data_IF_282367335286
#
_entry.id   IF_282367335286
#
_cell.length_a   1.000
_cell.length_b   1.000
_cell.length_c   1.000
_cell.angle_alpha   90.00
_cell.angle_beta   90.00
_cell.angle_gamma   90.00
#
_symmetry.space_group_name_H-M   'P 1'
#
loop_
_entity.id
_entity.type
_entity.pdbx_description
1 polymer ?
#
# COMPACT_ATOMS: atom_id res chain seq x y z
N UNK A 1 47.61 21.82 2.69
CA UNK A 1 47.14 20.80 2.30
C UNK A 1 46.66 19.72 2.87
N UNK A 2 45.03 19.93 2.74
CA UNK A 2 44.02 19.39 3.70
C UNK A 2 43.94 17.99 3.33
N UNK A 3 43.09 17.04 3.35
CA UNK A 3 43.28 15.52 3.45
C UNK A 3 41.68 15.48 2.71
N UNK A 4 41.78 15.51 1.42
CA UNK A 4 40.28 15.22 0.97
C UNK A 4 40.12 13.45 1.13
N UNK A 5 38.88 12.98 2.07
CA UNK A 5 38.56 11.88 1.88
C UNK A 5 37.12 11.39 1.39
N UNK A 6 38.02 10.83 -0.27
CA UNK A 6 36.78 10.15 -0.86
C UNK A 6 36.60 8.85 -0.83
N UNK A 7 35.37 8.47 -0.50
CA UNK A 7 34.55 7.14 -0.01
C UNK A 7 34.08 6.48 -1.32
N UNK A 8 34.47 5.57 -2.11
CA UNK A 8 34.12 5.02 -3.11
C UNK A 8 32.94 3.40 -2.57
N UNK A 9 31.51 3.65 -2.60
CA UNK A 9 30.85 2.70 -2.28
C UNK A 9 30.60 1.40 -3.35
N UNK A 10 31.12 0.31 -2.84
CA UNK A 10 30.93 -0.46 -3.67
C UNK A 10 29.77 -1.36 -3.43
N UNK A 11 28.91 -1.71 -4.42
CA UNK A 11 27.96 -2.44 -4.61
C UNK A 11 28.29 -3.99 -4.08
N UNK A 12 27.82 -4.28 -3.49
CA UNK A 12 27.63 -5.92 -3.63
C UNK A 12 26.18 -6.96 -4.24
N UNK A 13 26.49 -7.73 -4.62
CA UNK A 13 24.90 -8.34 -5.11
C UNK A 13 24.22 -9.66 -4.00
N UNK A 14 22.71 -9.49 -4.53
CA UNK A 14 21.64 -10.41 -3.40
C UNK A 14 22.35 -11.96 -3.52
N UNK A 15 22.41 -12.29 -2.65
CA UNK A 15 22.46 -13.51 -2.33
C UNK A 15 21.25 -14.23 -1.79
N UNK A 16 20.09 -14.73 -2.35
CA UNK A 16 18.96 -15.74 -1.88
C UNK A 16 18.52 -16.43 -0.76
N UNK A 17 18.53 -16.11 -0.08
CA UNK A 17 17.69 -16.97 1.19
C UNK A 17 16.58 -17.48 1.30
N UNK A 18 16.41 -18.74 1.31
CA UNK A 18 15.31 -19.85 1.65
C UNK A 18 15.15 -19.71 3.07
N UNK A 19 13.88 -19.63 3.60
CA UNK A 19 13.79 -20.20 4.94
C UNK A 19 12.51 -21.30 5.09
N UNK A 20 13.02 -22.03 5.49
CA UNK A 20 12.40 -23.30 6.11
C UNK A 20 11.49 -22.90 6.83
N UNK A 21 10.19 -23.51 7.99
CA UNK A 21 9.56 -23.19 9.02
C UNK A 21 10.15 -22.97 10.42
N UNK A 22 9.23 -22.77 11.15
CA UNK A 22 9.54 -22.02 12.11
C UNK A 22 8.82 -22.66 13.76
N UNK A 23 8.94 -23.89 14.11
CA UNK A 23 8.34 -24.43 14.56
C UNK A 23 8.61 -23.48 16.14
N UNK A 24 7.03 -23.20 17.13
CA UNK A 24 6.70 -22.41 17.81
C UNK A 24 6.51 -23.08 19.08
N UNK A 25 7.80 -22.74 19.95
CA UNK A 25 7.92 -23.18 21.39
C UNK A 25 7.32 -21.59 22.46
N UNK A 26 6.64 -22.02 23.32
CA UNK A 26 5.97 -21.20 23.96
C UNK A 26 7.31 -20.66 25.10
N UNK A 27 7.28 -19.43 25.59
CA UNK A 27 8.28 -18.95 26.50
C UNK A 27 7.84 -19.05 27.82
N UNK A 28 9.03 -19.53 28.44
CA UNK A 28 9.16 -19.39 30.16
C UNK A 28 8.68 -18.43 30.66
N UNK A 29 8.83 -18.01 31.72
CA UNK A 29 8.35 -16.62 32.70
C UNK A 29 9.68 -16.21 33.78
N UNK A 30 10.51 -15.47 33.11
CA UNK A 30 11.14 -15.22 34.41
C UNK A 30 11.20 -13.18 35.01
N UNK A 31 11.22 -13.33 35.81
CA UNK A 31 10.98 -12.17 36.64
C UNK A 31 12.03 -11.17 36.69
N UNK A 32 11.58 -10.07 36.41
CA UNK A 32 12.74 -8.85 36.54
C UNK A 32 12.59 -7.74 37.22
N UNK A 33 12.79 -7.78 38.13
CA UNK A 33 12.99 -6.45 39.57
C UNK A 33 13.29 -5.04 38.56
N UNK A 34 13.03 -4.07 38.73
CA UNK A 34 12.64 -2.82 39.07
C UNK A 34 13.54 -2.06 40.29
N UNK A 35 15.07 -1.65 39.58
CA UNK A 35 15.74 -0.46 40.81
C UNK A 35 15.44 0.93 40.21
N UNK A 36 15.02 2.20 40.68
CA UNK A 36 15.07 3.11 40.76
C UNK A 36 16.39 3.77 41.10
N UNK A 37 16.91 5.10 40.48
CA UNK A 37 17.70 5.91 41.24
C UNK A 37 16.93 7.13 41.29
N UNK A 38 17.36 7.56 42.46
CA UNK A 38 16.99 9.12 42.89
C UNK A 38 18.09 9.57 42.77
N UNK A 39 17.50 11.21 41.84
CA UNK A 39 18.46 12.82 41.65
C UNK A 39 17.76 13.67 42.25
N UNK A 40 18.58 14.78 42.86
CA UNK A 40 18.19 15.39 43.65
C UNK A 40 18.34 17.01 42.88
N UNK A 41 17.74 17.77 43.25
CA UNK A 41 17.39 19.11 42.97
C UNK A 41 18.58 19.87 42.69
N UNK A 42 18.71 21.02 42.09
CA UNK A 42 18.98 22.19 42.20
C UNK A 42 18.58 23.50 41.65
N UNK A 43 18.22 24.84 41.97
CA UNK A 43 17.33 25.41 41.11
C UNK A 43 18.16 26.58 40.49
N UNK A 44 17.33 27.52 39.96
CA UNK A 44 17.56 28.89 40.27
C UNK A 44 16.55 30.01 38.73
N UNK A 45 15.97 30.30 39.05
CA UNK A 45 14.84 31.11 38.60
C UNK A 45 14.88 32.74 37.78
N UNK A 46 14.13 32.15 35.86
CA UNK A 46 14.02 33.69 34.92
C UNK A 46 12.50 33.89 34.98
N UNK A 47 11.66 35.25 35.51
CA UNK A 47 10.44 35.46 34.71
C UNK A 47 10.49 35.67 33.32
N UNK A 48 9.10 34.90 32.54
CA UNK A 48 8.57 36.22 31.87
C UNK A 48 7.51 35.95 31.99
N UNK A 49 6.59 36.58 32.27
CA UNK A 49 4.81 36.87 32.09
C UNK A 49 4.31 37.43 30.53
N UNK A 50 3.83 36.36 29.69
CA UNK A 50 3.06 36.86 29.03
C UNK A 50 2.41 35.41 27.68
N UNK A 51 2.10 34.57 28.45
CA UNK A 51 1.45 33.92 27.63
C UNK A 51 0.01 32.85 28.40
N UNK A 52 -1.50 33.65 27.99
CA UNK A 52 -2.49 32.55 28.54
C UNK A 52 -2.86 31.11 28.62
N UNK A 53 -1.55 29.86 29.41
CA UNK A 53 -1.73 29.29 29.46
C UNK A 53 -3.11 28.26 29.26
N UNK A 54 -3.59 27.93 28.67
CA UNK A 54 -5.02 26.83 28.51
C UNK A 54 -4.57 26.22 29.34
N UNK A 55 -5.05 26.45 30.85
CA UNK A 55 -5.30 25.50 31.69
C UNK A 55 -6.35 24.40 31.51
N UNK A 56 -5.67 23.41 31.07
CA UNK A 56 -6.75 21.71 30.80
C UNK A 56 -6.65 21.77 31.89
N UNK A 57 -7.66 21.54 32.46
CA UNK A 57 -8.29 20.35 33.49
C UNK A 57 -7.04 19.19 34.06
N UNK A 58 -6.44 19.61 34.77
CA UNK A 58 -5.74 18.35 34.84
C UNK A 58 -6.29 17.89 36.12
N UNK A 59 -6.88 16.83 35.46
CA UNK A 59 -7.83 15.75 36.59
C UNK A 59 -6.60 14.86 37.26
N UNK A 60 -6.15 15.46 37.98
CA UNK A 60 -5.26 14.63 39.38
C UNK A 60 -6.48 13.83 39.96
N UNK A 61 -7.09 12.52 39.66
CA UNK A 61 -7.28 11.58 40.19
C UNK A 61 -5.91 11.07 41.36
N UNK A 62 -6.68 12.12 42.80
CA UNK A 62 -6.04 11.28 43.26
C UNK A 62 -6.36 9.81 43.67
N UNK A 63 -5.32 9.25 43.68
CA UNK A 63 -5.28 7.86 43.82
C UNK A 63 -6.21 7.56 45.63
N UNK A 64 -6.93 7.25 46.13
CA UNK A 64 -7.47 6.92 47.04
C UNK A 64 -6.38 5.68 47.45
N UNK A 65 -6.37 5.99 48.34
CA UNK A 65 -5.05 4.78 48.99
C UNK A 65 -6.48 3.60 48.90
N UNK A 66 -5.46 2.87 48.25
CA UNK A 66 -6.49 1.49 47.96
C UNK A 66 -6.73 0.91 49.62
N UNK A 67 -8.24 1.19 49.80
CA UNK A 67 -8.01 -0.09 51.06
C UNK A 67 -7.49 -1.57 50.90
N UNK A 68 -7.12 -2.15 52.12
CA UNK A 68 -6.12 -3.11 52.24
C UNK A 68 -7.37 -4.28 51.65
N UNK A 69 -7.24 -4.48 50.29
CA UNK A 69 -8.17 -5.63 49.68
C UNK A 69 -8.04 -6.98 50.53
N UNK A 70 -9.08 -7.03 51.47
CA UNK A 70 -9.29 -8.18 52.11
C UNK A 70 -9.39 -9.48 51.36
N UNK A 71 -8.20 -10.40 51.97
CA UNK A 71 -8.17 -11.52 51.27
C UNK A 71 -9.16 -12.21 50.48
N UNK A 72 -10.56 -11.96 50.52
CA UNK A 72 -11.69 -12.42 50.24
C UNK A 72 -11.67 -12.41 48.68
N UNK A 73 -11.68 -11.16 48.72
CA UNK A 73 -11.09 -10.20 47.31
C UNK A 73 -10.56 -10.90 46.15
N UNK A 74 -9.35 -11.31 46.55
CA UNK A 74 -8.09 -12.17 46.04
C UNK A 74 -8.82 -13.60 45.55
N UNK A 75 -9.30 -14.45 46.22
CA UNK A 75 -10.24 -15.78 46.24
C UNK A 75 -11.28 -15.35 45.35
N UNK A 76 -12.00 -14.37 45.56
CA UNK A 76 -13.13 -14.50 44.09
C UNK A 76 -12.55 -14.07 42.78
N UNK A 77 -11.82 -13.28 42.91
CA UNK A 77 -10.65 -12.38 41.58
C UNK A 77 -10.06 -14.26 40.76
N UNK A 78 -9.60 -15.01 42.00
CA UNK A 78 -9.34 -16.58 40.70
C UNK A 78 -10.13 -17.21 40.74
N UNK A 79 -11.08 -17.53 41.25
CA UNK A 79 -12.36 -18.27 40.99
C UNK A 79 -12.81 -17.69 39.73
N UNK A 80 -13.04 -16.20 39.18
CA UNK A 80 -13.82 -15.40 38.30
C UNK A 80 -12.63 -15.67 37.26
N UNK A 81 -11.40 -15.93 37.70
CA UNK A 81 -9.85 -16.12 36.80
C UNK A 81 -10.29 -17.69 36.01
N UNK A 82 -10.55 -18.52 36.84
CA UNK A 82 -10.67 -19.77 36.83
C UNK A 82 -11.80 -20.31 35.76
N UNK A 83 -13.25 -19.75 36.36
CA UNK A 83 -14.26 -19.80 35.67
C UNK A 83 -14.13 -19.05 33.72
N UNK A 84 -13.37 -18.00 34.02
CA UNK A 84 -13.06 -17.47 32.74
C UNK A 84 -11.91 -18.44 31.67
N UNK A 85 -10.97 -19.02 32.52
CA UNK A 85 -10.35 -19.73 31.76
C UNK A 85 -10.87 -21.16 31.34
N UNK A 86 -11.93 -21.83 32.19
CA UNK A 86 -12.89 -22.94 31.56
C UNK A 86 -13.63 -22.57 30.69
N UNK A 87 -14.80 -21.14 31.01
CA UNK A 87 -15.28 -20.85 29.31
C UNK A 87 -14.52 -20.44 27.65
N UNK A 88 -13.29 -20.20 27.92
CA UNK A 88 -12.74 -20.26 27.00
C UNK A 88 -11.61 -21.49 26.52
N UNK A 89 -11.84 -22.35 27.46
CA UNK A 89 -11.15 -23.78 27.17
C UNK A 89 -12.42 -25.06 26.10
N UNK A 90 -13.55 -24.50 27.03
CA UNK A 90 -14.96 -24.64 26.22
C UNK A 90 -15.28 -24.40 24.68
N UNK A 91 -14.69 -22.83 24.80
CA UNK A 91 -15.33 -22.27 23.45
C UNK A 91 -14.47 -22.78 22.38
N UNK A 92 -12.93 -22.59 22.92
CA UNK A 92 -12.23 -23.33 21.92
C UNK A 92 -12.34 -25.06 21.21
N UNK A 93 -12.42 -25.85 22.26
CA UNK A 93 -13.14 -27.00 21.94
C UNK A 93 -14.17 -27.03 21.27
N UNK A 94 -15.32 -26.18 21.34
CA UNK A 94 -16.12 -25.93 20.46
C UNK A 94 -16.26 -25.46 19.42
N UNK A 95 -15.12 -24.96 18.92
CA UNK A 95 -14.62 -24.13 17.53
C UNK A 95 -14.05 -24.95 16.91
N UNK A 96 -13.07 -26.26 17.45
CA UNK A 96 -12.09 -27.03 17.21
C UNK A 96 -13.01 -28.22 16.65
N UNK A 97 -13.95 -28.45 17.08
CA UNK A 97 -15.15 -29.49 16.64
C UNK A 97 -16.29 -29.55 15.75
N UNK A 98 -15.95 -28.01 15.57
CA UNK A 98 -17.23 -27.03 14.46
C UNK A 98 -16.14 -27.54 13.36
N UNK A 99 -14.98 -26.68 13.56
CA UNK A 99 -13.77 -26.77 12.16
C UNK A 99 -13.67 -28.57 11.60
N UNK A 100 -13.37 -29.31 12.64
CA UNK A 100 -13.41 -31.00 12.13
C UNK A 100 -14.90 -31.41 11.31
N UNK A 101 -16.06 -31.07 11.93
CA UNK A 101 -17.23 -31.38 11.23
C UNK A 101 -17.05 -31.04 9.62
N UNK A 102 -16.78 -29.57 9.77
CA UNK A 102 -16.88 -28.86 8.45
C UNK A 102 -15.51 -29.81 7.62
N UNK A 103 -14.38 -29.83 7.91
CA UNK A 103 -13.54 -30.35 7.10
C UNK A 103 -13.68 -32.10 7.10
N UNK A 104 -14.82 -32.50 7.46
CA UNK A 104 -15.21 -34.16 7.14
C UNK A 104 -16.32 -33.87 6.12
N UNK A 105 -17.05 -32.54 6.29
CA UNK A 105 -18.31 -32.76 5.26
C UNK A 105 -17.53 -32.38 3.60
N UNK A 106 -16.54 -31.75 4.07
CA UNK A 106 -15.56 -31.40 2.72
C UNK A 106 -14.72 -32.52 2.08
N UNK A 107 -14.44 -33.37 3.00
CA UNK A 107 -13.73 -34.92 2.37
C UNK A 107 -15.04 -35.48 2.05
N UNK A 108 -16.50 -36.02 2.34
CA UNK A 108 -17.47 -36.39 2.10
C UNK A 108 -17.63 -35.89 0.72
N UNK A 109 -17.51 -34.53 -0.10
CA UNK A 109 -17.62 -34.36 -0.96
C UNK A 109 -16.89 -34.73 -1.64
N UNK A 110 -15.53 -34.60 -1.33
CA UNK A 110 -14.34 -35.17 -2.35
C UNK A 110 -14.45 -36.33 -2.94
N UNK A 111 -14.64 -37.20 -1.51
CA UNK A 111 -15.07 -38.99 -2.31
C UNK A 111 -16.06 -38.99 -2.70
N UNK A 112 -17.24 -37.92 -2.77
CA UNK A 112 -18.71 -37.84 -3.69
C UNK A 112 -18.57 -37.50 -5.07
N UNK A 113 -17.54 -36.93 -5.22
CA UNK A 113 -16.61 -36.20 -6.53
C UNK A 113 -15.95 -37.01 -7.42
N UNK A 114 -15.12 -37.69 -6.65
CA UNK A 114 -13.67 -38.10 -7.24
C UNK A 114 -12.58 -37.01 -6.52
N UNK A 115 -12.74 -35.79 -6.19
CA UNK A 115 -11.56 -34.71 -6.10
C UNK A 115 -11.09 -34.84 -4.93
N UNK A 116 -9.67 -34.14 -4.72
CA UNK A 116 -9.09 -34.58 -3.67
C UNK A 116 -9.53 -33.14 -2.74
N UNK A 117 -9.34 -33.39 -1.59
CA UNK A 117 -9.59 -32.34 -0.35
C UNK A 117 -9.04 -31.39 -0.67
N UNK A 118 -7.80 -31.09 -0.62
CA UNK A 118 -6.80 -29.39 -1.20
C UNK A 118 -7.98 -28.90 -2.44
N UNK A 119 -8.48 -29.65 -3.43
CA UNK A 119 -9.11 -29.04 -4.63
C UNK A 119 -10.42 -28.18 -3.83
N UNK A 120 -11.45 -29.24 -3.51
CA UNK A 120 -12.39 -28.58 -2.61
C UNK A 120 -12.39 -27.90 -1.71
N UNK A 121 -11.23 -27.97 -0.38
CA UNK A 121 -11.02 -26.38 0.07
C UNK A 121 -10.68 -25.30 -1.19
N UNK A 122 -10.14 -25.55 -1.91
CA UNK A 122 -9.23 -24.42 -2.58
C UNK A 122 -10.74 -24.12 -3.18
N UNK A 123 -11.62 -24.80 -3.61
CA UNK A 123 -13.36 -24.34 -4.82
C UNK A 123 -14.00 -23.07 -3.33
N UNK A 124 -13.88 -23.21 -2.16
CA UNK A 124 -15.16 -23.30 -1.19
C UNK A 124 -14.28 -22.10 -0.44
N UNK A 125 -12.77 -21.98 0.01
CA UNK A 125 -11.60 -20.44 0.15
C UNK A 125 -11.30 -19.69 -0.81
N UNK A 126 -11.15 -20.05 -1.77
CA UNK A 126 -10.91 -19.07 -2.94
C UNK A 126 -12.08 -19.41 -4.10
N UNK A 127 -12.71 -18.64 -3.90
CA UNK A 127 -13.85 -17.85 -4.83
C UNK A 127 -13.30 -18.36 -5.93
N UNK A 128 -14.31 -19.18 -6.81
CA UNK A 128 -13.53 -18.95 -8.50
C UNK A 128 -13.50 -17.31 -9.40
N UNK A 129 -14.32 -17.07 -8.37
CA UNK A 129 -15.08 -15.54 -8.52
C UNK A 129 -13.20 -14.64 -9.06
N UNK A 130 -12.71 -14.93 -8.31
CA UNK A 130 -10.46 -14.49 -8.56
C UNK A 130 -10.16 -15.54 -10.12
N UNK A 131 -11.04 -15.26 -11.03
CA UNK A 131 -9.86 -15.66 -12.08
C UNK A 131 -8.38 -15.19 -11.98
N UNK A 132 -7.47 -15.81 -11.15
CA UNK A 132 -6.20 -15.67 -11.13
C UNK A 132 -5.38 -15.10 -12.98
N UNK A 133 -4.85 -13.86 -13.07
CA UNK A 133 -4.22 -13.16 -13.89
C UNK A 133 -3.23 -14.58 -14.69
N UNK A 134 -3.51 -15.37 -15.69
CA UNK A 134 -3.09 -15.62 -16.35
C UNK A 134 -1.67 -15.15 -17.20
N UNK A 135 -0.49 -16.43 -16.65
CA UNK A 135 0.42 -15.76 -17.57
C UNK A 135 0.24 -15.74 -19.15
N UNK A 136 0.70 -14.42 -19.73
CA UNK A 136 0.52 -14.72 -20.86
C UNK A 136 1.11 -16.12 -22.11
N UNK A 137 0.05 -16.57 -22.43
CA UNK A 137 0.35 -17.50 -23.34
C UNK A 137 1.04 -17.45 -24.52
N UNK A 138 2.11 -18.24 -25.04
CA UNK A 138 2.92 -18.31 -26.40
C UNK A 138 1.71 -18.02 -27.95
N UNK A 139 0.79 -18.56 -27.50
CA UNK A 139 -0.29 -19.21 -28.40
C UNK A 139 -1.20 -17.97 -28.83
N UNK A 140 -1.86 -17.14 -27.35
CA UNK A 140 -2.11 -16.24 -27.55
C UNK A 140 -1.38 -14.77 -28.07
N UNK A 141 -0.14 -15.07 -27.43
CA UNK A 141 0.80 -14.13 -28.12
C UNK A 141 0.47 -13.82 -29.82
N UNK A 142 1.04 -15.15 -30.13
CA UNK A 142 0.95 -15.49 -31.25
C UNK A 142 -0.70 -15.04 -32.27
N UNK A 143 -1.80 -15.41 -31.55
CA UNK A 143 -2.88 -15.08 -32.39
C UNK A 143 -3.48 -13.85 -31.92
N UNK A 144 -3.08 -12.83 -31.17
CA UNK A 144 -2.71 -11.55 -30.89
C UNK A 144 -1.91 -10.61 -31.91
N UNK A 145 -0.83 -11.34 -32.12
CA UNK A 145 0.25 -10.48 -33.38
C UNK A 145 -0.53 -11.45 -34.91
N UNK A 146 -1.03 -11.79 -35.11
CA UNK A 146 -1.47 -12.18 -36.22
C UNK A 146 -2.78 -11.49 -36.49
N UNK A 147 -3.62 -11.27 -35.59
CA UNK A 147 -4.68 -10.59 -35.91
C UNK A 147 -4.31 -9.03 -35.49
N UNK A 148 -3.59 -8.11 -35.74
CA UNK A 148 -2.52 -7.00 -35.73
C UNK A 148 -1.83 -6.85 -37.45
N UNK A 149 -1.45 -7.99 -37.56
CA UNK A 149 -0.75 -8.18 -39.30
C UNK A 149 -2.08 -8.22 -39.93
N UNK A 150 -3.35 -8.65 -39.66
CA UNK A 150 -4.21 -9.05 -40.67
C UNK A 150 -5.51 -8.22 -40.89
N UNK A 151 -5.66 -7.38 -39.65
CA UNK A 151 -6.38 -6.37 -39.36
C UNK A 151 -5.87 -4.70 -39.95
N UNK A 152 -4.34 -5.15 -40.37
CA UNK A 152 -3.77 -3.69 -40.26
C UNK A 152 -4.58 -2.68 -41.52
N UNK A 153 -5.06 -3.55 -42.35
CA UNK A 153 -5.50 -2.96 -43.48
C UNK A 153 -6.82 -3.18 -44.05
N UNK A 154 -7.46 -3.93 -42.95
CA UNK A 154 -9.44 -3.97 -43.30
C UNK A 154 -9.42 -2.32 -42.36
N UNK A 155 -10.87 -2.01 -43.33
CA UNK A 155 -11.41 -0.15 -42.18
C UNK A 155 -12.41 -1.24 -41.46
N UNK A 156 -12.34 0.07 -40.77
CA UNK A 156 -12.90 -0.12 -39.76
C UNK A 156 -14.51 -0.69 -39.63
N UNK A 157 -15.20 -2.13 -38.96
CA UNK A 157 -16.03 -2.81 -39.37
C UNK A 157 -15.77 -4.35 -39.43
N UNK A 158 -14.96 -4.28 -40.34
CA UNK A 158 -14.83 -5.40 -41.05
C UNK A 158 -13.52 -6.25 -40.55
N UNK A 159 -13.29 -6.29 -39.57
CA UNK A 159 -12.28 -7.41 -38.42
C UNK A 159 -12.74 -8.62 -38.99
N UNK A 160 -11.63 -9.69 -39.44
CA UNK A 160 -11.75 -10.88 -39.26
C UNK A 160 -12.22 -11.27 -38.10
N UNK A 161 -12.76 -12.51 -37.78
CA UNK A 161 -13.51 -12.91 -36.29
C UNK A 161 -12.43 -13.71 -36.11
N UNK A 162 -12.69 -13.99 -34.73
CA UNK A 162 -11.33 -14.49 -33.66
C UNK A 162 -11.10 -16.08 -34.22
N UNK A 163 -11.94 -16.75 -34.58
CA UNK A 163 -12.25 -18.13 -34.85
C UNK A 163 -11.11 -18.32 -36.43
N UNK A 164 -11.16 -17.65 -37.46
CA UNK A 164 -10.91 -17.66 -38.44
C UNK A 164 -8.84 -17.30 -38.29
N UNK A 165 -8.88 -16.14 -37.05
CA UNK A 165 -7.52 -15.44 -36.90
C UNK A 165 -6.81 -17.46 -36.24
N UNK A 166 -7.74 -17.53 -35.63
CA UNK A 166 -6.98 -18.83 -34.89
C UNK A 166 -6.76 -20.12 -35.47
N UNK A 167 -7.84 -19.88 -36.91
CA UNK A 167 -7.01 -21.17 -37.85
C UNK A 167 -5.60 -20.81 -38.89
N UNK A 168 -5.48 -19.49 -39.47
CA UNK A 168 -4.33 -19.01 -40.00
C UNK A 168 -3.03 -19.18 -38.87
N UNK A 169 -3.57 -19.14 -37.42
CA UNK A 169 -2.35 -19.45 -36.63
C UNK A 169 -1.97 -21.14 -36.38
N UNK A 170 -2.39 -21.65 -36.63
CA UNK A 170 -2.67 -23.19 -36.37
C UNK A 170 -2.12 -23.54 -38.24
N UNK A 171 -2.56 -22.99 -38.82
CA UNK A 171 -1.74 -23.27 -40.79
C UNK A 171 -0.65 -22.72 -40.65
N UNK A 172 -0.26 -21.49 -39.94
CA UNK A 172 1.50 -20.89 -39.92
C UNK A 172 1.93 -21.90 -39.13
N UNK A 173 1.43 -22.54 -37.71
CA UNK A 173 2.43 -23.28 -37.02
C UNK A 173 2.63 -25.03 -37.46
N UNK A 174 1.38 -24.81 -38.33
CA UNK A 174 1.93 -26.44 -39.18
C UNK A 174 2.99 -25.72 -40.50
N UNK A 175 3.06 -25.07 -40.92
CA UNK A 175 3.78 -24.60 -41.85
C UNK A 175 5.18 -24.15 -41.79
N UNK A 176 5.80 -24.67 -40.19
CA UNK A 176 7.32 -24.03 -39.90
C UNK A 176 7.43 -22.75 -39.96
N UNK A 177 6.61 -21.50 -39.70
CA UNK A 177 7.24 -19.98 -40.07
C UNK A 177 6.99 -20.05 -38.49
N UNK A 178 6.87 -20.64 -37.37
CA UNK A 178 6.14 -20.36 -35.90
C UNK A 178 6.85 -21.20 -35.45
N UNK A 179 7.65 -22.85 -35.54
CA UNK A 179 8.16 -23.17 -35.28
C UNK A 179 9.68 -23.09 -34.93
N UNK A 180 10.15 -22.16 -35.95
CA UNK A 180 11.56 -21.56 -36.17
C UNK A 180 12.16 -20.57 -35.12
N UNK A 181 11.08 -19.90 -34.62
CA UNK A 181 11.07 -18.71 -33.77
C UNK A 181 12.38 -18.98 -32.79
N UNK A 182 13.15 -17.73 -32.86
CA UNK A 182 14.16 -17.40 -32.10
C UNK A 182 13.50 -17.31 -30.64
N UNK A 183 14.27 -17.81 -29.70
CA UNK A 183 13.66 -17.47 -28.17
C UNK A 183 13.47 -15.78 -27.97
N UNK A 184 13.98 -15.26 -28.06
CA UNK A 184 14.02 -13.44 -27.94
C UNK A 184 12.93 -12.88 -28.75
N UNK A 185 12.59 -13.71 -30.07
CA UNK A 185 11.58 -13.34 -30.74
C UNK A 185 9.90 -13.73 -29.92
N UNK A 186 10.31 -14.89 -29.21
CA UNK A 186 8.67 -15.50 -28.75
C UNK A 186 8.73 -14.52 -27.51
N UNK A 187 9.59 -14.41 -26.79
CA UNK A 187 9.95 -13.35 -25.62
C UNK A 187 9.52 -12.17 -26.03
N UNK A 188 9.93 -11.13 -26.88
CA UNK A 188 8.87 -10.12 -27.69
C UNK A 188 7.75 -10.06 -28.10
N UNK A 189 7.08 -11.16 -28.57
CA UNK A 189 5.95 -11.59 -28.90
C UNK A 189 4.93 -11.50 -27.26
N UNK A 190 5.43 -12.46 -26.15
CA UNK A 190 5.16 -12.23 -24.84
C UNK A 190 4.68 -10.91 -24.23
N UNK A 191 5.61 -10.44 -24.27
CA UNK A 191 6.13 -8.92 -23.69
C UNK A 191 5.24 -7.69 -24.26
N UNK A 192 5.02 -7.60 -25.78
CA UNK A 192 4.24 -7.18 -26.67
C UNK A 192 2.75 -7.38 -25.54
N UNK A 193 2.33 -8.14 -25.74
CA UNK A 193 1.17 -9.05 -25.71
C UNK A 193 0.84 -8.49 -24.18
N UNK A 194 1.88 -8.65 -23.07
CA UNK A 194 2.00 -7.80 -21.34
C UNK A 194 1.55 -6.75 -21.72
N UNK A 195 2.29 -5.55 -22.60
CA UNK A 195 2.14 -4.35 -22.69
C UNK A 195 0.45 -3.76 -23.26
N UNK A 196 0.06 -5.00 -24.20
CA UNK A 196 -1.44 -4.20 -24.49
C UNK A 196 -2.34 -4.93 -23.77
N UNK A 197 -2.02 -5.84 -22.76
CA UNK A 197 -2.72 -6.15 -21.50
C UNK A 197 -3.06 -5.14 -20.50
N UNK A 198 -1.91 -4.69 -20.23
CA UNK A 198 -1.87 -3.84 -19.47
C UNK A 198 -2.42 -2.78 -19.75
N UNK A 199 -2.15 -1.89 -20.78
CA UNK A 199 -2.82 -0.60 -21.67
C UNK A 199 -4.28 -0.92 -22.10
N UNK A 200 -5.24 -2.35 -21.57
CA UNK A 200 -5.96 -2.37 -22.12
C UNK A 200 -6.87 -2.66 -20.63
N UNK A 201 -6.52 -2.82 -19.33
CA UNK A 201 -6.68 -2.88 -18.06
C UNK A 201 -6.56 -1.65 -17.85
N UNK A 202 -5.35 -0.14 -17.74
CA UNK A 202 -5.00 0.81 -17.63
C UNK A 202 -6.10 1.76 -18.56
N UNK A 203 -6.24 0.87 -19.51
CA UNK A 203 -6.91 2.32 -20.64
C UNK A 203 -8.02 2.82 -20.36
N UNK A 204 -8.07 4.43 -20.66
CA UNK A 204 -9.45 4.97 -20.57
C UNK A 204 -10.80 4.46 -20.71
N UNK A 205 -11.54 4.10 -20.40
CA UNK A 205 -12.80 3.17 -21.16
C UNK A 205 -13.65 4.29 -22.08
N UNK A 206 -13.81 3.99 -22.71
CA UNK A 206 -14.60 4.90 -24.02
C UNK A 206 -15.93 5.71 -23.86
N UNK A 207 -16.33 5.54 -22.58
CA UNK A 207 -17.97 6.38 -22.01
C UNK A 207 -18.01 6.49 -20.38
N UNK A 208 -18.50 7.47 -19.93
CA UNK A 208 -18.60 8.24 -18.62
C UNK A 208 -19.38 6.90 -17.64
N UNK A 209 -20.41 6.63 -18.91
CA UNK A 209 -21.52 5.85 -18.34
C UNK A 209 -20.83 4.05 -18.05
N UNK A 210 -19.95 3.34 -18.81
CA UNK A 210 -19.39 2.27 -19.06
C UNK A 210 -18.10 2.71 -17.64
N UNK A 211 -17.32 3.62 -17.61
CA UNK A 211 -16.69 4.15 -16.24
C UNK A 211 -17.63 3.44 -15.00
N UNK A 212 -18.79 3.99 -15.12
CA UNK A 212 -19.72 4.27 -14.32
C UNK A 212 -20.10 2.77 -13.71
N UNK A 213 -20.64 2.33 -14.71
CA UNK A 213 -20.79 0.27 -14.17
C UNK A 213 -19.74 -0.37 -14.18
N UNK A 214 -19.01 0.00 -14.20
CA UNK A 214 -17.59 -0.63 -14.01
C UNK A 214 -16.78 -0.74 -12.71
N UNK A 215 -17.09 0.88 -12.24
CA UNK A 215 -16.89 1.25 -10.43
C UNK A 215 -18.18 1.11 -9.80
N UNK A 216 -19.24 0.81 -10.60
CA UNK A 216 -20.31 0.14 -9.40
C UNK A 216 -20.09 -1.51 -9.09
N UNK A 217 -19.56 -1.83 -10.43
CA UNK A 217 -19.54 -3.11 -10.27
C UNK A 217 -18.37 -3.54 -9.75
N UNK A 218 -17.17 -3.10 -9.05
CA UNK A 218 -15.80 -3.21 -8.41
C UNK A 218 -15.81 -2.66 -7.04
N UNK A 219 -17.10 -2.13 -6.93
CA UNK A 219 -17.79 -1.45 -5.44
C UNK A 219 -18.44 -2.56 -4.86
N UNK A 220 -19.33 -3.14 -5.45
CA UNK A 220 -20.28 -4.16 -5.20
C UNK A 220 -19.44 -5.34 -4.53
N UNK A 221 -18.25 -5.80 -5.43
CA UNK A 221 -17.11 -7.03 -5.04
C UNK A 221 -16.42 -6.16 -3.70
N UNK A 222 -16.04 -5.22 -3.73
CA UNK A 222 -15.25 -4.61 -3.03
C UNK A 222 -16.03 -4.87 -1.67
N UNK A 223 -17.38 -4.30 -1.00
CA UNK A 223 -18.32 -4.67 -0.39
C UNK A 223 -18.30 -5.94 0.15
N UNK A 224 -18.63 -6.46 -0.29
CA UNK A 224 -18.98 -8.34 -0.22
C UNK A 224 -17.43 -8.79 0.33
N UNK A 225 -16.32 -8.14 -0.18
CA UNK A 225 -14.96 -8.54 0.30
C UNK A 225 -14.49 -8.22 1.51
N UNK A 226 -14.75 -6.84 1.76
CA UNK A 226 -14.87 -6.19 3.03
C UNK A 226 -15.32 -6.89 4.07
N UNK A 227 -16.90 -7.10 3.83
CA UNK A 227 -17.94 -7.59 4.82
C UNK A 227 -17.22 -9.44 5.13
N UNK A 228 -17.40 -9.68 4.03
CA UNK A 228 -16.26 -10.96 4.50
C UNK A 228 -14.87 -10.93 5.20
N UNK A 229 -14.42 -9.98 4.76
CA UNK A 229 -12.67 -9.75 5.34
C UNK A 229 -13.45 -9.76 7.06
N UNK A 230 -13.90 -8.67 7.25
CA UNK A 230 -14.57 -8.38 8.85
C UNK A 230 -15.16 -9.78 9.49
N UNK A 231 -16.29 -10.31 9.06
CA UNK A 231 -16.40 -11.07 9.26
C UNK A 231 -15.34 -12.45 10.31
N UNK A 232 -14.14 -12.80 8.93
CA UNK A 232 -13.22 -13.73 9.17
C UNK A 232 -12.17 -13.16 10.63
N UNK A 233 -11.96 -11.67 10.78
CA UNK A 233 -11.00 -11.69 11.40
C UNK A 233 -11.48 -10.47 12.17
N UNK A 234 -12.68 -9.82 12.02
CA UNK A 234 -12.56 -8.84 12.76
C UNK A 234 -12.12 -7.65 12.67
N UNK A 235 -11.69 -7.54 11.65
CA UNK A 235 -10.80 -6.20 11.00
C UNK A 235 -12.51 -4.95 10.66
N UNK A 236 -11.95 -3.97 10.68
CA UNK A 236 -13.03 -2.84 10.22
C UNK A 236 -12.56 -1.92 9.15
N UNK A 237 -13.26 -2.26 8.22
CA UNK A 237 -13.01 -1.25 7.11
C UNK A 237 -14.02 -0.01 6.89
N UNK A 238 -13.36 0.97 6.41
CA UNK A 238 -14.27 2.12 5.27
C UNK A 238 -13.43 2.40 4.56
N UNK A 239 -14.17 2.76 3.09
CA UNK A 239 -13.78 3.11 2.00
C UNK A 239 -14.84 4.23 1.05
N UNK A 240 -13.39 4.92 1.13
CA UNK A 240 -14.16 6.40 0.32
C UNK A 240 -13.73 5.70 -1.38
N UNK A 241 -14.78 6.21 -1.84
CA UNK A 241 -14.81 6.12 -3.43
C UNK A 241 -15.27 7.47 -4.12
N UNK A 242 -14.83 8.34 -4.02
CA UNK A 242 -15.41 9.59 -4.26
C UNK A 242 -15.37 9.82 -6.39
N UNK A 243 -16.09 11.27 -6.76
CA UNK A 243 -15.63 11.12 -7.95
C UNK A 243 -14.88 12.09 -8.30
N UNK A 244 -13.83 11.84 -9.09
CA UNK A 244 -12.62 12.11 -9.90
C UNK A 244 -12.52 13.36 -10.87
N UNK A 245 -13.94 13.52 -11.58
CA UNK A 245 -14.02 14.36 -12.50
C UNK A 245 -15.59 14.31 -12.82
N UNK A 246 -16.35 15.82 -13.16
CA UNK A 246 -17.53 16.05 -12.97
C UNK A 246 -18.06 15.52 -13.76
N UNK A 247 -18.04 15.17 -14.75
CA UNK A 247 -18.30 14.50 -16.31
C UNK A 247 -18.84 12.89 -15.79
N UNK A 248 -18.23 12.82 -14.86
CA UNK A 248 -18.49 10.77 -14.56
C UNK A 248 -19.89 11.04 -14.16
N UNK A 249 -20.40 9.57 -14.43
CA UNK A 249 -22.00 9.42 -14.26
C UNK A 249 -22.41 8.75 -12.72
N UNK A 250 -20.96 8.13 -12.13
CA UNK A 250 -21.22 7.71 -11.18
C UNK A 250 -20.71 8.25 -9.90
N UNK A 251 -21.89 8.17 -8.86
CA UNK A 251 -22.38 8.67 -7.66
C UNK A 251 -20.99 8.30 -6.71
N UNK A 252 -20.76 9.18 -5.93
CA UNK A 252 -19.53 8.65 -4.46
C UNK A 252 -20.29 8.16 -3.72
N UNK A 253 -19.42 6.62 -3.60
CA UNK A 253 -20.02 5.72 -2.55
C UNK A 253 -18.75 6.06 -1.80
N UNK A 254 -19.34 5.30 -0.13
CA UNK A 254 -19.55 5.15 1.27
C UNK A 254 -19.61 3.56 1.28
N UNK A 255 -18.15 2.65 1.60
CA UNK A 255 -17.89 1.33 1.83
C UNK A 255 -18.24 1.15 3.32
N UNK A 256 -18.44 0.42 3.88
CA UNK A 256 -18.35 0.18 5.58
C UNK A 256 -18.87 -1.16 6.02
N UNK A 257 -17.63 -1.91 6.46
CA UNK A 257 -18.00 -3.24 7.14
C UNK A 257 -19.22 -3.09 8.19
N UNK A 258 -18.92 -2.03 9.16
CA UNK A 258 -20.24 -1.56 9.93
C UNK A 258 -20.92 -0.29 10.07
N UNK A 259 -21.55 -0.20 10.89
CA UNK A 259 -22.13 1.64 11.15
C UNK A 259 -21.05 1.81 12.42
N UNK A 260 -20.51 1.13 13.22
CA UNK A 260 -19.27 1.81 14.45
C UNK A 260 -18.40 2.26 13.86
N UNK A 261 -18.02 1.87 12.46
CA UNK A 261 -16.68 2.49 11.54
C UNK A 261 -16.98 3.92 11.33
N UNK A 262 -18.37 3.77 11.00
CA UNK A 262 -18.44 5.14 10.45
C UNK A 262 -18.92 5.85 11.51
N UNK A 263 -19.77 5.76 12.89
CA UNK A 263 -19.83 6.35 14.16
C UNK A 263 -17.89 7.26 14.19
N UNK A 264 -17.10 6.56 13.94
CA UNK A 264 -15.69 6.79 14.66
C UNK A 264 -15.45 8.12 14.24
N UNK A 265 -15.90 8.56 12.75
CA UNK A 265 -15.69 9.87 12.01
C UNK A 265 -16.07 10.86 12.17
N UNK A 266 -17.51 11.10 12.93
CA UNK A 266 -18.33 11.93 13.49
C UNK A 266 -17.87 12.20 15.55
N UNK A 267 -17.36 11.01 15.83
CA UNK A 267 -17.31 11.05 16.99
C UNK A 267 -15.79 11.29 17.48
N UNK A 268 -14.66 11.47 16.82
CA UNK A 268 -13.34 11.21 16.82
C UNK A 268 -13.07 12.76 16.04
N UNK A 269 -13.11 12.13 14.62
CA UNK A 269 -12.98 13.40 13.82
C UNK A 269 -13.48 14.59 13.70
N UNK A 270 -15.25 14.73 14.46
CA UNK A 270 -16.05 15.87 14.98
C UNK A 270 -16.80 15.84 13.15
N UNK A 271 -16.56 15.16 12.01
CA UNK A 271 -17.41 15.05 11.19
C UNK A 271 -18.08 13.82 10.30
N UNK A 272 -18.89 13.84 9.64
CA UNK A 272 -19.61 12.52 9.24
C UNK A 272 -18.41 11.93 8.31
N UNK A 273 -18.64 10.71 8.01
CA UNK A 273 -17.76 10.17 7.45
C UNK A 273 -18.30 10.65 5.29
N UNK A 274 -19.88 10.97 5.41
CA UNK A 274 -20.47 11.11 4.37
C UNK A 274 -20.22 12.59 3.68
N UNK A 275 -19.64 13.84 4.96
CA UNK A 275 -19.36 14.57 4.43
C UNK A 275 -17.92 14.86 4.02
N UNK A 276 -17.09 13.65 4.88
CA UNK A 276 -15.31 13.34 4.69
C UNK A 276 -15.34 13.36 3.34
N UNK A 277 -16.85 12.18 2.35
CA UNK A 277 -16.44 12.07 1.32
C UNK A 277 -16.93 12.65 0.27
N UNK A 278 -17.55 13.75 0.71
CA UNK A 278 -18.19 15.09 -0.10
C UNK A 278 -17.01 16.27 -0.55
N UNK A 279 -16.35 16.48 0.87
CA UNK A 279 -14.96 17.38 1.01
C UNK A 279 -14.18 16.81 -0.12
N UNK A 280 -13.84 15.36 0.16
CA UNK A 280 -12.52 14.79 -0.77
C UNK A 280 -13.04 14.73 -2.24
N UNK A 281 -14.35 14.47 -2.75
CA UNK A 281 -14.31 14.79 -4.14
C UNK A 281 -14.46 15.84 -4.21
N UNK A 282 -14.89 16.90 -3.87
CA UNK A 282 -15.01 18.83 -4.38
C UNK A 282 -13.40 18.75 -4.07
N UNK A 283 -12.41 18.67 -3.51
CA UNK A 283 -11.38 18.35 -3.50
C UNK A 283 -10.12 18.31 -4.98
N UNK A 284 -10.82 16.93 -4.96
CA UNK A 284 -10.39 15.58 -6.67
C UNK A 284 -10.55 16.54 -7.64
N UNK A 285 -12.25 16.77 -7.66
CA UNK A 285 -13.00 17.75 -8.73
C UNK A 285 -12.11 19.33 -9.00
N UNK A 286 -11.78 19.75 -8.21
CA UNK A 286 -11.55 20.93 -7.95
C UNK A 286 -9.89 21.13 -8.42
N UNK A 287 -9.03 20.06 -8.10
CA UNK A 287 -7.93 20.10 -8.77
C UNK A 287 -7.80 19.58 -9.97
N UNK A 288 -9.08 18.37 -10.26
CA UNK A 288 -8.82 18.12 -11.82
C UNK A 288 -7.66 17.27 -11.87
N UNK A 289 -6.84 16.26 -10.80
CA UNK A 289 -6.15 15.63 -10.48
C UNK A 289 -6.12 14.56 -10.97
N UNK A 290 -6.64 14.22 -12.43
CA UNK A 290 -7.10 12.54 -13.56
C UNK A 290 -5.84 12.14 -13.06
N UNK A 291 -5.69 10.83 -12.91
CA UNK A 291 -4.14 10.10 -12.66
C UNK A 291 -3.29 10.32 -14.31
N UNK A 292 -3.56 11.34 -15.05
CA UNK A 292 -3.01 11.71 -16.22
C UNK A 292 -2.48 13.19 -16.05
N UNK A 293 -3.07 13.46 -15.30
CA UNK A 293 -2.89 15.33 -14.79
C UNK A 293 -1.13 15.56 -14.56
N UNK A 294 -1.20 16.64 -15.65
CA UNK A 294 0.08 17.30 -16.34
C UNK A 294 0.91 17.67 -14.80
N UNK A 295 1.64 17.05 -14.59
CA UNK A 295 2.38 17.51 -13.10
C UNK A 295 2.75 18.85 -13.04
N UNK A 296 2.42 19.60 -12.21
CA UNK A 296 1.76 20.98 -12.17
C UNK A 296 3.56 21.38 -11.89
N UNK A 297 4.07 21.95 -12.65
CA UNK A 297 5.73 22.49 -12.14
C UNK A 297 5.42 23.19 -10.47
N UNK A 298 5.03 23.91 -10.17
CA UNK A 298 4.97 24.10 -8.79
C UNK A 298 4.93 22.90 -7.98
N UNK A 299 4.12 21.95 -8.25
CA UNK A 299 4.05 20.84 -7.33
C UNK A 299 5.16 20.02 -7.59
N UNK A 300 5.62 19.82 -8.69
CA UNK A 300 7.13 19.25 -8.97
C UNK A 300 8.22 20.38 -7.85
N UNK A 301 7.95 21.46 -8.63
CA UNK A 301 9.05 22.25 -7.75
C UNK A 301 9.46 21.98 -6.35
N UNK A 302 8.08 21.85 -5.48
CA UNK A 302 7.59 21.90 -3.98
C UNK A 302 8.35 20.28 -3.80
N UNK A 303 8.15 19.27 -4.64
CA UNK A 303 8.35 17.46 -4.41
C UNK A 303 10.56 17.61 -4.17
N UNK A 304 10.56 18.27 -5.47
CA UNK A 304 12.22 18.17 -5.80
C UNK A 304 12.62 18.90 -4.36
N UNK A 305 12.26 20.02 -4.12
CA UNK A 305 12.95 21.09 -2.81
C UNK A 305 12.83 20.29 -1.58
N UNK A 306 11.85 19.36 -1.47
CA UNK A 306 11.96 18.36 -0.21
C UNK A 306 12.34 17.56 -0.34
N UNK A 307 12.96 16.61 -1.58
CA UNK A 307 13.32 15.47 -1.35
C UNK A 307 14.99 15.92 -0.94
N UNK A 308 15.46 17.54 -2.28
CA UNK A 308 16.45 17.80 -1.65
C UNK A 308 16.97 18.07 -0.36
N UNK A 309 16.26 19.16 0.09
CA UNK A 309 16.30 18.99 1.48
C UNK A 309 16.71 18.29 2.50
N UNK A 310 15.66 16.93 2.41
CA UNK A 310 15.72 15.65 3.31
C UNK A 310 17.16 14.88 3.01
N UNK A 311 17.52 14.71 1.42
CA UNK A 311 18.36 14.10 1.17
C UNK A 311 19.82 14.68 2.20
N UNK A 312 19.81 16.10 1.94
CA UNK A 312 20.82 17.18 2.25
C UNK A 312 20.70 16.80 3.92
N UNK A 313 19.57 17.12 4.58
CA UNK A 313 19.59 17.01 6.08
C UNK A 313 20.54 15.82 6.10
N UNK A 314 19.98 14.78 6.03
CA UNK A 314 20.34 13.45 6.82
C UNK A 314 21.94 12.80 6.10
N UNK A 315 22.01 13.59 4.61
CA UNK A 315 23.10 13.26 4.66
C UNK A 315 24.50 14.80 5.67
N UNK A 316 24.39 15.63 5.80
CA UNK A 316 24.85 16.81 6.49
C UNK A 316 24.68 16.17 7.66
N UNK A 317 23.54 15.21 8.57
CA UNK A 317 24.36 14.98 9.76
C UNK A 317 24.80 13.88 10.24
N UNK A 318 24.63 12.50 8.96
CA UNK A 318 25.95 12.06 9.51
C UNK A 318 27.08 11.86 8.93
N UNK A 319 27.17 13.27 8.47
CA UNK A 319 28.74 13.92 8.19
C UNK A 319 29.02 14.33 9.55
N UNK A 320 28.90 15.75 9.77
CA UNK A 320 29.12 16.58 11.02
C UNK A 320 28.84 16.27 12.01
N UNK A 321 27.68 15.52 12.07
CA UNK A 321 26.53 15.31 13.29
C UNK A 321 26.07 16.50 14.18
N UNK A 322 25.62 17.30 13.35
CA UNK A 322 24.98 18.59 13.06
C UNK A 322 23.39 18.25 12.47
N UNK A 323 22.19 18.17 13.32
CA UNK A 323 21.27 18.15 12.77
C UNK A 323 21.07 19.91 12.51
N UNK A 324 19.27 20.57 11.31
CA UNK A 324 19.44 21.70 11.16
C UNK A 324 19.96 22.40 10.05
N UNK A 325 21.01 22.09 9.51
CA UNK A 325 21.87 22.61 8.21
C UNK A 325 21.27 23.18 6.84
N UNK A 326 20.33 24.42 6.97
CA UNK A 326 19.49 24.33 5.72
C UNK A 326 20.33 24.79 4.33
N UNK A 327 19.99 24.97 3.13
CA UNK A 327 20.61 24.71 2.03
C UNK A 327 20.87 25.95 1.75
N UNK A 328 21.88 26.38 1.33
CA UNK A 328 21.89 28.13 1.03
C UNK A 328 22.53 27.93 -0.28
N UNK A 329 22.00 27.87 -1.56
CA UNK A 329 22.66 27.76 -3.05
C UNK A 329 22.94 29.45 -3.24
N UNK A 330 22.56 30.74 -2.42
CA UNK A 330 23.16 31.50 -3.01
C UNK A 330 24.98 32.14 -2.22
N UNK A 331 25.11 30.97 -1.61
CA UNK A 331 26.41 31.52 -0.64
C UNK A 331 27.01 29.69 -0.24
N UNK A 332 26.50 29.52 -1.14
CA UNK A 332 26.78 27.75 -1.72
C UNK A 332 28.01 27.14 -0.88
N UNK A 333 29.38 27.96 -1.35
CA UNK A 333 30.48 27.51 -1.23
C UNK A 333 31.00 27.93 -0.10
N UNK A 334 30.65 29.35 0.71
CA UNK A 334 31.03 29.52 1.90
C UNK A 334 30.74 29.33 2.85
N UNK A 335 28.69 29.00 2.99
CA UNK A 335 28.31 28.54 4.22
C UNK A 335 27.93 26.71 4.30
N UNK A 336 28.35 26.01 3.04
CA UNK A 336 28.18 24.71 3.13
C UNK A 336 29.50 24.03 2.83
N UNK A 337 30.27 24.46 1.54
CA UNK A 337 31.38 23.80 1.48
C UNK A 337 32.42 24.21 2.37
N UNK A 338 32.99 25.47 2.99
CA UNK A 338 34.26 26.23 3.74
C UNK A 338 33.96 25.80 5.16
N UNK A 339 32.29 26.26 5.44
CA UNK A 339 32.07 25.61 6.94
C UNK A 339 31.57 24.60 7.32
N UNK A 340 31.07 23.57 6.78
CA UNK A 340 30.93 22.38 7.07
C UNK A 340 31.63 21.24 6.59
N UNK A 341 32.56 21.59 5.52
CA UNK A 341 32.96 20.12 4.28
C UNK A 341 32.37 19.24 3.87
N UNK A 342 31.27 19.84 3.29
CA UNK A 342 30.07 19.07 2.63
C UNK A 342 29.76 19.80 1.25
N UNK A 343 30.27 18.53 0.45
CA UNK A 343 29.71 19.10 -0.94
C UNK A 343 28.67 18.15 -1.59
N UNK A 344 27.73 18.74 -2.68
CA UNK A 344 26.87 17.95 -3.60
C UNK A 344 27.77 17.20 -4.58
N UNK A 345 27.74 16.15 -4.66
CA UNK A 345 28.01 15.60 -6.02
C UNK A 345 26.99 15.02 -6.72
N UNK A 346 27.07 14.92 -8.50
CA UNK A 346 25.93 14.14 -9.12
C UNK A 346 25.01 15.11 -9.52
N UNK A 347 25.19 16.54 -9.85
CA UNK A 347 24.60 17.01 -10.38
C UNK A 347 24.17 16.97 -11.95
N UNK A 348 23.02 17.03 -12.45
CA UNK A 348 22.78 16.86 -13.66
C UNK A 348 23.56 17.37 -14.96
N UNK A 349 24.16 16.75 -15.90
CA UNK A 349 24.90 17.91 -16.95
C UNK A 349 24.16 18.53 -17.67
N UNK A 350 24.34 20.26 -17.55
CA UNK A 350 23.32 20.81 -18.21
C UNK A 350 22.20 21.78 -17.33
N UNK A 351 22.06 21.32 -16.20
CA UNK A 351 21.37 22.00 -15.92
C UNK A 351 22.03 23.26 -13.99
N UNK A 352 21.79 24.65 -14.45
CA UNK A 352 22.30 25.18 -13.39
C UNK A 352 22.13 25.38 -11.80
N UNK A 353 23.24 25.04 -10.94
CA UNK A 353 23.45 24.98 -9.85
C UNK A 353 22.19 26.34 -9.21
N UNK A 354 21.22 25.91 -9.11
CA UNK A 354 19.98 27.39 -8.28
C UNK A 354 19.32 26.59 -7.52
N UNK A 355 18.40 27.44 -7.06
CA UNK A 355 17.23 27.02 -6.39
C UNK A 355 16.23 26.52 -7.02
N UNK A 356 15.39 25.22 -6.61
CA UNK A 356 14.71 24.53 -7.33
C UNK A 356 13.08 25.43 -7.96
N UNK A 357 12.94 26.72 -7.00
CA UNK A 357 12.04 27.77 -7.50
C UNK A 357 12.03 28.32 -8.67
N UNK A 358 13.48 28.50 -9.01
CA UNK A 358 14.05 29.33 -10.47
C UNK A 358 13.93 28.40 -11.46
N UNK A 359 14.20 27.16 -11.47
CA UNK A 359 13.83 26.30 -12.76
C UNK A 359 12.50 26.09 -13.20
N UNK A 360 12.58 26.89 -14.26
CA UNK A 360 11.61 26.96 -15.49
C UNK A 360 11.12 25.56 -15.94
N UNK A 361 11.67 24.89 -16.43
CA UNK A 361 11.75 23.60 -17.33
C UNK A 361 11.37 22.36 -16.63
N UNK A 362 10.01 21.84 -17.38
CA UNK A 362 9.57 20.54 -16.45
C UNK A 362 10.90 19.50 -16.53
N UNK A 363 11.66 19.69 -17.74
CA UNK A 363 12.62 18.21 -18.00
C UNK A 363 14.11 18.41 -16.98
N UNK A 364 14.16 20.06 -17.04
CA UNK A 364 15.00 19.80 -15.91
C UNK A 364 14.89 19.38 -14.32
N UNK A 365 13.31 19.82 -13.76
CA UNK A 365 13.02 18.97 -12.97
C UNK A 365 13.11 17.71 -12.53
N UNK A 366 12.66 16.77 -13.97
CA UNK A 366 12.55 15.28 -13.89
C UNK A 366 13.90 14.82 -13.66
N UNK A 367 15.05 15.72 -14.12
CA UNK A 367 16.57 15.43 -14.20
C UNK A 367 17.06 15.47 -12.71
N UNK A 368 15.98 16.57 -11.73
CA UNK A 368 16.97 16.51 -10.22
C UNK A 368 16.33 15.25 -9.46
#
# INVERSE_FOLDING_TARGET
>A
MATEKTLTVASTPASKESCHGLDVQPPDATTRSLTSPTSKDNGNPCKDDSNPCVIQPRWLFRRFKDEPQTKHNSKARKILEDEQQETRWQLAEEIESIQDKYHQELRDIGTKYGRSFKTIINYVLYSPRYKNHHAPSLYLAKVSAKAEEVNKDQPIGDKIPLHRIQEMVQEEQSTSHYEGLTQDKKQALLEQLEEKQTVKVQGAQRSNVGTAEDCHHVMIVMSQEINGLAHRTGAHFVSFMPQSDIHNTFQPTLVSDSPASLIFFKRVVGISAEDILIKFEQFLCAHSLSINSREDLKDLRVQCTKMISKGFDQSTEAITGESNICMNYTNYDTNIVAHHHVKLDGQPIGIKFEKVSNLKNLQDLHQL
#
